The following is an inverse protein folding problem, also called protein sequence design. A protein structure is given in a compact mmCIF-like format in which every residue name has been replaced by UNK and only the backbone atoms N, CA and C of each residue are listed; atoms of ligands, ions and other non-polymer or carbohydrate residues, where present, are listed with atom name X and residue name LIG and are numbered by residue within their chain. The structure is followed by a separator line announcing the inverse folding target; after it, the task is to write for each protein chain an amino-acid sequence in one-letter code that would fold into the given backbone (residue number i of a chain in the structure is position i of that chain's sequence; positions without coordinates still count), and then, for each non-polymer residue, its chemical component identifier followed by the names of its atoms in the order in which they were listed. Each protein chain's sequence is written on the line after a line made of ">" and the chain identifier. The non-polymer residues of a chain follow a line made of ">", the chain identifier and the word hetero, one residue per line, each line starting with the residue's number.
data_IF_004339316995
#
_entry.id   IF_004339316995
#
_cell.length_a   1.000
_cell.length_b   1.000
_cell.length_c   1.000
_cell.angle_alpha   90.00
_cell.angle_beta   90.00
_cell.angle_gamma   90.00
#
_symmetry.space_group_name_H-M   'P 1'
#
loop_
_entity.id
_entity.type
_entity.pdbx_description
1 polymer ?
#
# COMPACT_ATOMS: atom_id res chain seq x y z
N UNK A 1 -5.84 17.05 -33.94
CA UNK A 1 -4.49 17.00 -33.66
C UNK A 1 -4.55 15.61 -32.71
N UNK A 2 -3.86 14.35 -32.06
CA UNK A 2 -4.00 12.90 -31.58
C UNK A 2 -4.37 13.41 -30.26
N UNK A 3 -4.09 14.53 -29.67
CA UNK A 3 -4.42 14.74 -28.09
C UNK A 3 -5.88 15.51 -27.72
N UNK A 4 -6.32 15.92 -29.24
CA UNK A 4 -7.96 16.61 -29.13
C UNK A 4 -9.08 15.85 -29.73
N UNK A 5 -8.72 15.01 -31.08
CA UNK A 5 -9.38 14.94 -32.36
C UNK A 5 -9.98 13.18 -31.53
N UNK A 6 -9.55 12.52 -30.60
CA UNK A 6 -10.09 11.51 -29.83
C UNK A 6 -11.62 11.66 -29.49
N UNK A 7 -12.10 10.34 -29.62
CA UNK A 7 -13.10 9.75 -29.38
C UNK A 7 -12.86 8.47 -28.60
N UNK A 8 -13.10 9.25 -26.67
CA UNK A 8 -13.31 8.30 -25.76
C UNK A 8 -14.35 7.30 -26.11
N UNK A 9 -15.21 7.21 -27.06
CA UNK A 9 -16.42 6.32 -27.46
C UNK A 9 -16.09 5.36 -28.18
N UNK A 10 -14.85 5.47 -28.68
CA UNK A 10 -13.90 4.78 -29.28
C UNK A 10 -12.79 3.83 -29.37
N UNK A 11 -12.90 3.98 -27.85
CA UNK A 11 -11.42 3.47 -27.42
C UNK A 11 -11.80 1.91 -27.60
N UNK A 12 -10.26 1.08 -27.96
CA UNK A 12 -10.01 0.00 -27.72
C UNK A 12 -10.05 -0.54 -26.29
N UNK A 13 -10.91 -2.12 -26.09
CA UNK A 13 -11.25 -2.30 -25.23
C UNK A 13 -9.20 -3.19 -24.20
N UNK A 14 -8.82 -3.61 -24.99
CA UNK A 14 -7.13 -4.06 -24.99
C UNK A 14 -6.70 -2.85 -26.16
N UNK A 15 -5.33 -2.98 -25.77
CA UNK A 15 -4.04 -2.24 -26.99
C UNK A 15 -3.17 -3.50 -26.40
N UNK A 16 -1.98 -3.78 -27.66
CA UNK A 16 -1.06 -4.14 -27.71
C UNK A 16 0.12 -3.52 -28.41
N UNK A 17 0.98 -3.70 -27.50
CA UNK A 17 2.64 -2.16 -27.43
C UNK A 17 3.82 -2.82 -27.99
N UNK A 18 3.75 -4.04 -29.00
CA UNK A 18 4.98 -4.60 -29.57
C UNK A 18 6.29 -4.11 -30.45
N UNK A 19 6.87 -3.05 -29.29
CA UNK A 19 7.82 -2.07 -29.56
C UNK A 19 8.19 -1.28 -28.21
N UNK A 20 9.55 -1.40 -27.93
CA UNK A 20 10.37 -0.39 -27.04
C UNK A 20 10.88 0.60 -27.25
N UNK A 21 11.23 1.82 -26.27
CA UNK A 21 11.25 3.07 -26.73
C UNK A 21 13.03 3.23 -26.01
N UNK A 22 14.45 2.88 -26.61
CA UNK A 22 15.55 2.94 -25.79
C UNK A 22 16.10 4.37 -26.50
N UNK A 23 17.17 5.07 -26.12
CA UNK A 23 18.06 6.02 -26.42
C UNK A 23 18.07 6.76 -27.97
N UNK A 24 18.57 5.70 -28.53
CA UNK A 24 18.84 5.08 -29.88
C UNK A 24 17.45 5.51 -30.62
N UNK A 25 16.21 5.30 -30.34
CA UNK A 25 14.87 5.79 -30.69
C UNK A 25 14.43 6.97 -30.74
N UNK A 26 15.23 8.00 -29.66
CA UNK A 26 15.03 9.40 -29.32
C UNK A 26 14.29 9.23 -27.97
N UNK A 27 14.28 8.22 -27.78
CA UNK A 27 13.49 8.21 -25.83
C UNK A 27 14.94 9.49 -24.86
N UNK A 28 14.90 10.29 -25.01
CA UNK A 28 15.04 11.03 -24.25
C UNK A 28 14.36 11.42 -22.69
N UNK A 29 15.00 12.16 -21.81
CA UNK A 29 14.33 12.44 -20.75
C UNK A 29 12.78 13.10 -20.93
N UNK A 30 12.92 14.21 -21.98
CA UNK A 30 11.86 14.64 -22.18
C UNK A 30 10.66 13.97 -22.94
N UNK A 31 11.43 12.62 -23.57
CA UNK A 31 10.26 11.76 -24.43
C UNK A 31 9.77 10.83 -23.41
N UNK A 32 10.12 10.43 -22.01
CA UNK A 32 10.09 9.12 -20.93
C UNK A 32 8.60 10.41 -20.38
N UNK A 33 8.88 11.48 -19.69
CA UNK A 33 7.52 12.53 -19.03
C UNK A 33 6.77 12.42 -19.61
N UNK A 34 6.70 11.67 -21.10
CA UNK A 34 4.83 11.72 -21.97
C UNK A 34 4.87 10.20 -21.91
N UNK A 35 5.53 9.73 -22.40
CA UNK A 35 4.60 8.12 -22.30
C UNK A 35 4.41 7.28 -20.93
N UNK A 36 4.92 7.71 -19.99
CA UNK A 36 4.04 6.69 -18.62
C UNK A 36 3.13 7.60 -18.08
N UNK A 37 2.95 8.55 -18.61
CA UNK A 37 1.41 9.82 -18.24
C UNK A 37 0.59 9.09 -19.26
N UNK A 38 0.91 9.12 -20.32
CA UNK A 38 -0.27 8.58 -21.61
C UNK A 38 -0.62 7.07 -21.64
N UNK A 39 0.71 5.93 -20.73
CA UNK A 39 -0.16 4.96 -20.97
C UNK A 39 -0.91 4.79 -19.83
N UNK A 40 -0.78 5.38 -18.34
CA UNK A 40 -1.46 5.87 -17.18
C UNK A 40 -2.39 6.15 -17.55
N UNK A 41 -2.90 7.07 -18.32
CA UNK A 41 -4.18 7.65 -18.60
C UNK A 41 -5.28 6.58 -19.47
N UNK A 42 -4.28 5.76 -20.39
CA UNK A 42 -5.02 5.22 -21.35
C UNK A 42 -5.51 3.81 -20.00
N UNK A 43 -4.81 3.53 -19.09
CA UNK A 43 -4.93 2.01 -18.24
C UNK A 43 -6.11 2.83 -17.44
N UNK A 44 -6.54 4.64 -16.76
CA UNK A 44 -7.26 5.11 -15.81
C UNK A 44 -8.72 5.09 -17.09
N UNK A 45 -8.71 5.12 -18.51
CA UNK A 45 -9.56 5.31 -19.41
C UNK A 45 -10.16 3.60 -19.46
N UNK A 46 -9.56 2.51 -18.49
CA UNK A 46 -10.18 1.37 -18.73
C UNK A 46 -9.47 0.64 -19.83
N UNK A 47 -8.49 0.72 -20.55
CA UNK A 47 -8.27 0.20 -21.89
C UNK A 47 -6.86 -0.91 -20.82
N UNK A 48 -7.02 -2.50 -21.36
CA UNK A 48 -6.09 -2.67 -20.85
C UNK A 48 -4.69 -2.77 -21.48
N UNK A 49 -3.63 -2.11 -21.73
CA UNK A 49 -2.22 -1.89 -21.93
C UNK A 49 -1.21 -3.09 -21.90
N UNK A 50 -1.16 -3.89 -23.00
CA UNK A 50 -0.03 -5.04 -23.22
C UNK A 50 0.98 -4.58 -23.83
N UNK A 51 2.12 -4.67 -23.55
CA UNK A 51 3.54 -4.40 -23.90
C UNK A 51 4.61 -5.51 -24.05
N UNK A 52 5.36 -5.25 -25.31
CA UNK A 52 6.38 -6.36 -25.05
C UNK A 52 7.45 -6.32 -24.43
N UNK A 53 7.75 -7.52 -23.40
CA UNK A 53 9.22 -7.16 -22.32
C UNK A 53 10.43 -6.84 -23.22
N UNK A 54 10.47 -7.24 -24.45
CA UNK A 54 12.40 -6.60 -25.20
C UNK A 54 12.66 -7.92 -25.47
N UNK A 55 13.71 -7.90 -26.61
CA UNK A 55 14.16 -8.95 -27.01
C UNK A 55 16.26 -8.98 -26.63
N UNK A 56 16.08 -8.31 -25.08
CA UNK A 56 17.51 -8.08 -24.95
C UNK A 56 18.62 -9.65 -24.40
N UNK A 57 17.73 -10.90 -23.76
CA UNK A 57 17.66 -11.82 -23.23
C UNK A 57 19.22 -12.39 -23.66
N UNK A 58 19.67 -13.47 -22.87
CA UNK A 58 19.04 -13.71 -21.99
C UNK A 58 19.58 -13.48 -20.60
N UNK A 59 20.51 -12.43 -20.12
CA UNK A 59 20.92 -11.96 -18.92
C UNK A 59 19.39 -11.52 -17.87
N UNK A 60 19.58 -11.71 -16.69
CA UNK A 60 18.63 -10.68 -16.22
C UNK A 60 18.83 -9.61 -16.11
N UNK A 61 17.97 -8.65 -15.77
CA UNK A 61 17.52 -7.12 -15.91
C UNK A 61 17.44 -6.48 -16.86
N UNK A 62 17.27 -7.44 -18.16
CA UNK A 62 17.46 -6.44 -19.74
C UNK A 62 15.87 -6.32 -20.44
N UNK A 63 14.87 -6.40 -19.04
CA UNK A 63 13.68 -5.40 -19.40
C UNK A 63 14.34 -4.08 -18.95
N UNK A 64 14.68 -3.06 -19.89
CA UNK A 64 15.16 -1.71 -20.18
C UNK A 64 14.73 -0.46 -20.64
N UNK A 65 13.83 -0.91 -21.32
CA UNK A 65 13.32 0.13 -22.60
C UNK A 65 11.68 0.17 -22.19
N UNK A 66 11.26 1.58 -21.75
CA UNK A 66 9.93 1.83 -21.89
C UNK A 66 9.03 1.29 -23.30
N UNK A 67 8.02 0.90 -22.99
CA UNK A 67 6.86 1.33 -21.63
C UNK A 67 6.89 0.03 -21.07
N UNK A 68 7.94 -1.02 -21.10
CA UNK A 68 8.04 -2.63 -20.43
C UNK A 68 8.34 -2.43 -18.85
N UNK A 69 9.44 -1.38 -18.50
CA UNK A 69 9.79 -0.85 -17.57
C UNK A 69 8.89 0.09 -16.59
N UNK A 70 7.38 0.36 -17.04
CA UNK A 70 6.88 1.23 -15.99
C UNK A 70 5.71 0.23 -15.32
N UNK A 71 5.68 0.54 -13.93
CA UNK A 71 5.33 0.01 -12.23
C UNK A 71 3.82 -0.83 -13.48
N UNK A 72 2.83 -0.07 -14.47
CA UNK A 72 1.17 -0.10 -14.18
C UNK A 72 1.59 -0.97 -15.61
N UNK A 73 2.35 -1.34 -16.11
CA UNK A 73 2.53 -2.09 -17.72
C UNK A 73 2.14 -3.14 -17.63
N UNK A 74 1.49 -3.74 -18.86
CA UNK A 74 1.35 -5.53 -18.42
C UNK A 74 2.33 -5.48 -19.58
N UNK A 75 3.57 -6.48 -19.03
CA UNK A 75 5.12 -6.73 -20.12
C UNK A 75 4.80 -7.85 -20.72
N UNK A 76 4.76 -8.55 -21.77
CA UNK A 76 4.89 -9.80 -21.80
C UNK A 76 6.00 -10.84 -22.42
N UNK A 77 6.93 -11.83 -21.71
CA UNK A 77 7.86 -12.69 -22.30
C UNK A 77 7.39 -13.41 -23.39
N UNK A 78 8.56 -13.86 -23.99
CA UNK A 78 8.37 -14.76 -24.89
C UNK A 78 8.99 -16.38 -24.64
N UNK A 79 8.10 -17.30 -25.00
CA UNK A 79 8.38 -18.56 -24.92
C UNK A 79 8.87 -19.03 -26.45
N UNK A 80 9.22 -20.50 -26.19
CA UNK A 80 9.46 -21.50 -27.47
C UNK A 80 8.27 -22.75 -27.60
N UNK A 81 8.34 -23.23 -28.44
CA UNK A 81 7.07 -24.46 -28.79
C UNK A 81 7.01 -25.41 -27.38
N UNK A 82 8.21 -25.47 -26.68
CA UNK A 82 7.92 -26.51 -25.50
C UNK A 82 8.11 -25.97 -24.30
N UNK A 83 7.64 -24.41 -24.28
CA UNK A 83 7.28 -24.16 -23.34
C UNK A 83 8.60 -23.41 -22.49
N UNK A 84 9.44 -23.22 -23.04
CA UNK A 84 10.41 -23.14 -22.61
C UNK A 84 10.67 -21.47 -22.81
N UNK A 85 11.20 -20.56 -21.78
CA UNK A 85 11.91 -19.28 -22.29
C UNK A 85 12.18 -19.31 -23.62
N UNK A 86 12.49 -17.93 -24.47
CA UNK A 86 12.78 -17.62 -25.75
C UNK A 86 14.28 -16.86 -25.30
N UNK A 87 15.22 -17.77 -25.34
CA UNK A 87 17.12 -17.08 -25.33
C UNK A 87 16.71 -15.82 -25.37
N UNK A 88 16.05 -14.75 -26.17
CA UNK A 88 15.76 -13.69 -26.36
C UNK A 88 14.91 -13.01 -25.91
N UNK A 89 14.47 -13.29 -24.56
CA UNK A 89 13.04 -12.83 -24.07
C UNK A 89 14.39 -12.23 -22.62
N UNK A 90 13.60 -10.71 -23.08
CA UNK A 90 14.29 -9.89 -21.77
C UNK A 90 13.41 -10.71 -20.77
N UNK A 91 14.44 -10.09 -19.71
CA UNK A 91 14.04 -10.66 -18.00
C UNK A 91 14.55 -9.85 -17.03
N UNK A 92 13.51 -9.56 -15.90
CA UNK A 92 13.72 -8.52 -15.22
C UNK A 92 14.23 -9.04 -14.05
N UNK A 93 14.76 -8.61 -13.02
CA UNK A 93 13.50 -7.38 -11.90
C UNK A 93 13.59 -6.09 -13.32
N UNK A 94 12.60 -4.89 -12.47
CA UNK A 94 13.37 -4.20 -13.12
C UNK A 94 12.69 -2.78 -11.75
N UNK A 95 13.90 -2.10 -12.07
CA UNK A 95 14.07 -1.13 -10.32
C UNK A 95 13.67 0.09 -11.56
N UNK A 96 12.46 0.65 -10.70
CA UNK A 96 12.06 2.15 -11.02
C UNK A 96 11.33 3.09 -10.07
N UNK A 97 11.63 4.45 -10.12
CA UNK A 97 11.27 5.13 -8.83
C UNK A 97 11.63 4.74 -7.49
N UNK A 98 13.10 3.82 -7.34
CA UNK A 98 13.27 3.40 -6.12
C UNK A 98 12.88 2.23 -5.96
N UNK A 99 11.97 1.37 -6.61
CA UNK A 99 11.31 0.79 -6.45
C UNK A 99 11.65 -0.69 -7.42
N UNK A 100 11.46 -1.93 -7.01
CA UNK A 100 11.60 -3.20 -7.59
C UNK A 100 10.69 -3.81 -7.86
N UNK A 101 10.22 -4.11 -9.25
CA UNK A 101 9.24 -4.75 -10.04
C UNK A 101 9.54 -5.88 -10.80
N UNK A 102 8.39 -7.06 -10.36
CA UNK A 102 9.05 -7.98 -11.14
C UNK A 102 8.43 -7.65 -12.58
N UNK A 103 9.24 -7.96 -13.84
CA UNK A 103 8.79 -7.92 -15.25
C UNK A 103 9.89 -9.33 -15.89
N UNK A 104 9.01 -10.17 -17.03
CA UNK A 104 7.78 -9.68 -17.27
C UNK A 104 6.56 -10.30 -16.32
N UNK A 105 5.47 -9.57 -16.55
CA UNK A 105 4.40 -9.98 -15.96
C UNK A 105 3.62 -11.30 -15.96
N UNK A 106 3.50 -11.21 -17.53
CA UNK A 106 3.49 -12.94 -17.81
C UNK A 106 4.11 -13.46 -18.90
N UNK A 107 3.80 -14.51 -19.72
CA UNK A 107 4.59 -15.11 -21.05
C UNK A 107 3.78 -15.85 -21.95
N UNK A 108 3.96 -15.87 -23.00
CA UNK A 108 3.05 -16.17 -24.11
C UNK A 108 4.18 -17.00 -25.54
N UNK A 109 3.21 -17.82 -26.14
CA UNK A 109 4.50 -18.13 -26.89
C UNK A 109 5.27 -17.00 -27.95
N UNK A 110 5.94 -16.62 -28.33
CA UNK A 110 6.99 -15.47 -29.08
C UNK A 110 7.94 -16.49 -29.90
N UNK A 111 8.18 -17.51 -30.29
CA UNK A 111 9.28 -18.36 -31.13
C UNK A 111 8.24 -18.78 -31.98
N UNK A 112 8.63 -18.68 -33.64
CA UNK A 112 8.84 -18.79 -34.80
C UNK A 112 7.39 -18.76 -35.06
N UNK A 113 6.20 -17.63 -34.72
CA UNK A 113 5.21 -17.67 -34.78
C UNK A 113 4.47 -17.33 -35.93
N UNK A 114 4.02 -18.24 -36.72
CA UNK A 114 3.76 -18.21 -37.88
C UNK A 114 2.69 -17.04 -38.21
N UNK A 115 2.09 -15.70 -38.88
CA UNK A 115 1.18 -14.98 -38.81
C UNK A 115 1.10 -14.45 -40.00
N UNK A 116 -0.15 -13.76 -40.55
CA UNK A 116 0.07 -12.81 -41.40
C UNK A 116 0.76 -11.89 -41.77
N UNK A 117 1.69 -11.73 -42.98
CA UNK A 117 2.40 -10.57 -43.88
C UNK A 117 2.03 -9.50 -45.06
N UNK A 118 2.18 -8.30 -45.19
CA UNK A 118 1.67 -8.17 -46.21
C UNK A 118 1.98 -8.29 -47.57
N UNK A 119 0.76 -8.40 -48.46
CA UNK A 119 0.35 -8.99 -49.89
C UNK A 119 -0.14 -10.34 -49.62
N UNK A 120 -1.12 -10.75 -48.76
CA UNK A 120 -1.72 -11.97 -48.58
C UNK A 120 -0.94 -13.17 -48.29
N UNK A 121 0.33 -12.98 -47.53
CA UNK A 121 0.91 -14.23 -47.12
C UNK A 121 1.44 -14.27 -45.79
N UNK A 122 1.89 -15.31 -45.84
CA UNK A 122 2.23 -16.01 -44.10
C UNK A 122 3.78 -16.12 -44.25
N UNK A 123 4.06 -15.79 -42.66
CA UNK A 123 5.44 -15.71 -42.28
C UNK A 123 5.86 -15.93 -40.66
N UNK A 124 6.75 -16.96 -40.52
CA UNK A 124 6.67 -16.87 -38.87
C UNK A 124 8.11 -15.99 -38.63
N UNK A 125 7.89 -15.54 -37.72
CA UNK A 125 8.33 -14.51 -36.69
C UNK A 125 9.16 -14.79 -35.59
N UNK A 126 10.12 -14.12 -34.50
CA UNK A 126 10.27 -14.54 -33.00
C UNK A 126 10.78 -13.20 -32.84
N UNK A 127 9.80 -13.18 -31.53
CA UNK A 127 9.90 -11.81 -30.60
C UNK A 127 9.28 -11.80 -29.03
N UNK A 128 9.69 -10.96 -28.36
CA UNK A 128 8.02 -10.91 -27.81
C UNK A 128 7.12 -10.14 -28.16
N UNK A 129 7.34 -8.94 -29.45
CA UNK A 129 6.53 -8.59 -30.31
C UNK A 129 5.48 -9.37 -30.70
N UNK A 130 6.05 -11.07 -30.79
CA UNK A 130 4.89 -12.23 -31.19
C UNK A 130 4.10 -12.79 -29.84
N UNK A 131 4.61 -12.57 -28.68
CA UNK A 131 3.89 -13.30 -27.36
C UNK A 131 2.91 -12.20 -26.98
N UNK A 132 3.49 -10.89 -27.33
CA UNK A 132 2.13 -9.54 -26.87
C UNK A 132 1.04 -9.77 -27.11
N UNK A 133 0.80 -9.91 -28.62
CA UNK A 133 -0.59 -10.24 -29.40
C UNK A 133 -1.43 -11.41 -28.85
N UNK A 134 -0.40 -12.61 -28.40
CA UNK A 134 -1.45 -13.97 -28.15
C UNK A 134 -1.80 -13.61 -26.92
N UNK A 135 -1.46 -12.91 -25.44
CA UNK A 135 -1.60 -12.31 -24.43
C UNK A 135 -2.60 -11.45 -24.65
N UNK A 136 -2.56 -10.26 -25.72
CA UNK A 136 -3.57 -9.45 -25.58
C UNK A 136 -5.11 -10.64 -26.60
N UNK A 137 -5.12 -11.09 -27.22
CA UNK A 137 -6.02 -12.33 -27.39
C UNK A 137 -6.63 -12.98 -26.44
N UNK A 138 -5.42 -13.45 -25.61
CA UNK A 138 -6.31 -14.17 -24.48
C UNK A 138 -7.23 -13.14 -23.52
N UNK A 139 -6.87 -12.20 -23.45
CA UNK A 139 -7.38 -11.21 -22.65
C UNK A 139 -9.34 -10.41 -23.33
N UNK A 140 -8.88 -10.45 -24.63
CA UNK A 140 -9.91 -10.40 -25.73
C UNK A 140 -10.99 -11.11 -25.53
N UNK A 141 -10.68 -12.64 -25.57
CA UNK A 141 -11.24 -13.90 -25.11
C UNK A 141 -12.27 -13.78 -23.85
N UNK A 142 -11.61 -13.05 -22.71
CA UNK A 142 -11.88 -13.40 -21.26
C UNK A 142 -13.16 -11.86 -21.43
N UNK A 143 -13.17 -10.90 -21.73
CA UNK A 143 -13.66 -9.71 -21.62
C UNK A 143 -15.34 -10.13 -22.80
N UNK A 144 -14.54 -10.73 -24.01
CA UNK A 144 -15.73 -11.27 -24.44
C UNK A 144 -16.47 -12.14 -23.47
N UNK A 145 -15.86 -13.24 -22.71
CA UNK A 145 -16.64 -14.06 -22.07
C UNK A 145 -17.50 -13.19 -20.67
N UNK A 146 -16.69 -12.28 -20.74
CA UNK A 146 -17.34 -11.45 -19.38
C UNK A 146 -17.27 -10.06 -19.60
N UNK A 147 -18.21 -9.45 -20.29
CA UNK A 147 -18.24 -7.94 -20.58
C UNK A 147 -18.29 -7.15 -19.34
N UNK A 148 -18.80 -7.52 -18.39
CA UNK A 148 -18.77 -6.76 -17.46
C UNK A 148 -17.48 -6.01 -16.53
N UNK A 149 -16.05 -6.99 -17.46
CA UNK A 149 -14.83 -7.24 -17.09
C UNK A 149 -14.66 -5.93 -18.00
N UNK A 150 -15.19 -5.40 -18.72
CA UNK A 150 -14.66 -4.15 -19.88
C UNK A 150 -14.54 -3.22 -19.08
N UNK A 151 -13.51 -2.00 -19.10
CA UNK A 151 -13.21 -0.95 -18.46
C UNK A 151 -12.28 -1.47 -16.96
N UNK A 152 -11.86 -2.58 -16.36
CA UNK A 152 -11.73 -2.97 -15.15
C UNK A 152 -10.05 -3.87 -15.88
N UNK A 153 -9.28 -2.84 -15.97
CA UNK A 153 -7.70 -3.52 -16.61
C UNK A 153 -7.00 -3.93 -16.00
N UNK A 154 -6.83 -3.49 -13.97
CA UNK A 154 -6.29 -4.47 -13.43
C UNK A 154 -6.84 -5.78 -12.93
N UNK A 155 -8.54 -5.79 -13.23
CA UNK A 155 -8.61 -6.79 -12.85
C UNK A 155 -8.73 -7.77 -13.60
N UNK A 156 -8.27 -7.64 -14.53
CA UNK A 156 -8.50 -8.15 -15.83
C UNK A 156 -6.75 -9.13 -15.99
N UNK A 157 -5.81 -8.18 -15.49
CA UNK A 157 -4.92 -8.76 -15.64
C UNK A 157 -4.11 -9.24 -14.42
N UNK A 158 -5.00 -8.88 -13.14
CA UNK A 158 -5.23 -10.08 -11.95
C UNK A 158 -5.56 -11.86 -12.13
N UNK A 159 -6.94 -12.09 -13.51
CA UNK A 159 -7.26 -12.87 -13.68
C UNK A 159 -6.17 -13.61 -14.73
N UNK A 160 -5.83 -12.81 -15.72
CA UNK A 160 -4.65 -13.26 -16.54
C UNK A 160 -3.27 -14.04 -15.88
N UNK A 161 -2.97 -13.11 -14.87
CA UNK A 161 -1.82 -13.41 -14.45
C UNK A 161 -2.00 -14.52 -13.51
N UNK A 162 -2.97 -15.18 -12.27
CA UNK A 162 -3.61 -16.19 -11.85
C UNK A 162 -3.94 -17.22 -12.03
N UNK A 163 -4.20 -17.30 -13.31
CA UNK A 163 -4.81 -18.88 -14.07
C UNK A 163 -3.72 -18.87 -15.41
N UNK A 164 -2.56 -18.14 -15.47
CA UNK A 164 -1.34 -18.60 -16.14
C UNK A 164 -1.10 -20.11 -15.73
N UNK A 165 -0.47 -20.97 -16.54
CA UNK A 165 0.55 -21.94 -16.51
C UNK A 165 1.72 -21.79 -15.35
N UNK A 166 2.13 -21.93 -14.43
CA UNK A 166 2.95 -21.03 -13.87
C UNK A 166 4.42 -22.12 -13.98
N UNK A 167 5.20 -21.20 -14.08
CA UNK A 167 6.75 -21.98 -14.79
C UNK A 167 7.26 -21.56 -13.08
N UNK A 168 8.13 -22.60 -12.61
CA UNK A 168 9.45 -22.22 -11.78
C UNK A 168 10.93 -22.12 -12.81
N UNK A 169 11.47 -21.08 -12.22
CA UNK A 169 12.54 -20.59 -12.87
C UNK A 169 13.41 -19.77 -11.68
N UNK A 170 14.50 -19.85 -10.86
CA UNK A 170 14.79 -19.10 -10.16
C UNK A 170 16.36 -18.45 -10.83
N UNK A 171 16.61 -18.24 -11.65
CA UNK A 171 17.71 -17.86 -12.83
C UNK A 171 17.62 -16.51 -12.56
N UNK A 172 17.00 -15.36 -12.54
CA UNK A 172 16.88 -14.33 -12.41
C UNK A 172 16.16 -14.15 -10.94
N UNK A 173 15.81 -14.67 -10.14
CA UNK A 173 15.41 -14.37 -9.02
C UNK A 173 13.92 -14.48 -8.99
N UNK A 174 12.81 -13.81 -8.07
CA UNK A 174 11.36 -14.17 -8.20
C UNK A 174 10.88 -14.82 -6.99
N UNK A 175 9.86 -15.05 -6.46
CA UNK A 175 9.24 -15.92 -5.32
C UNK A 175 10.25 -16.77 -4.68
N UNK A 176 10.48 -17.20 -3.65
CA UNK A 176 10.71 -18.35 -2.83
C UNK A 176 11.00 -19.96 -3.51
N UNK A 177 10.02 -20.21 -3.70
CA UNK A 177 9.16 -21.53 -4.55
C UNK A 177 9.42 -21.23 -6.24
N UNK A 178 10.11 -20.74 -6.60
CA UNK A 178 10.02 -20.07 -7.77
C UNK A 178 9.44 -19.57 -8.77
N UNK A 179 8.08 -19.39 -8.38
CA UNK A 179 6.96 -18.79 -8.86
C UNK A 179 5.91 -18.21 -7.79
N UNK A 180 5.84 -16.52 -8.38
CA UNK A 180 6.01 -15.81 -9.91
C UNK A 180 7.51 -15.54 -9.61
N UNK A 181 8.41 -15.19 -11.04
CA UNK A 181 9.49 -14.87 -11.05
C UNK A 181 9.80 -14.07 -12.44
N UNK A 182 11.03 -13.61 -12.28
CA UNK A 182 11.45 -12.31 -13.48
C UNK A 182 12.12 -13.33 -14.85
N UNK A 183 11.88 -14.20 -15.11
CA UNK A 183 11.87 -14.86 -16.36
C UNK A 183 10.30 -14.85 -17.16
N UNK A 184 9.03 -15.47 -16.55
CA UNK A 184 7.90 -15.91 -17.39
C UNK A 184 6.99 -14.92 -16.46
N UNK A 185 7.52 -14.43 -15.42
CA UNK A 185 6.38 -13.51 -14.85
C UNK A 185 5.46 -14.32 -13.85
N UNK A 186 4.29 -14.23 -13.97
CA UNK A 186 2.82 -15.53 -13.44
C UNK A 186 2.87 -16.74 -14.47
N UNK A 187 3.88 -16.43 -15.43
CA UNK A 187 4.00 -17.90 -16.24
C UNK A 187 2.83 -17.89 -17.53
N UNK A 188 2.82 -18.91 -18.35
CA UNK A 188 2.14 -18.57 -19.57
C UNK A 188 0.65 -18.56 -19.62
N UNK A 189 0.49 -17.60 -20.58
CA UNK A 189 -1.04 -17.32 -20.50
C UNK A 189 -1.96 -18.82 -20.87
N UNK A 190 -3.01 -18.96 -20.56
CA UNK A 190 -3.49 -19.86 -20.52
C UNK A 190 -5.32 -19.28 -20.33
N UNK A 191 -5.76 -19.35 -21.46
CA UNK A 191 -7.62 -18.69 -21.87
C UNK A 191 -8.43 -19.16 -21.53
N UNK A 192 -8.37 -21.10 -21.51
CA UNK A 192 -9.36 -21.54 -21.07
C UNK A 192 -9.29 -21.82 -19.38
N UNK A 193 -8.18 -21.45 -18.43
CA UNK A 193 -7.98 -21.36 -17.11
C UNK A 193 -8.92 -19.99 -16.85
N UNK A 194 -8.23 -19.02 -17.46
CA UNK A 194 -8.83 -17.72 -17.13
C UNK A 194 -10.50 -17.35 -17.36
N UNK A 195 -11.07 -18.25 -18.69
CA UNK A 195 -12.31 -18.53 -18.87
C UNK A 195 -13.06 -19.17 -17.61
N UNK A 196 -12.38 -20.60 -17.34
CA UNK A 196 -13.24 -21.17 -16.48
C UNK A 196 -13.19 -20.72 -14.68
N UNK A 197 -12.07 -19.86 -14.60
CA UNK A 197 -12.04 -18.98 -13.52
C UNK A 197 -13.19 -18.66 -13.11
N UNK A 198 -13.81 -17.21 -14.17
CA UNK A 198 -14.78 -16.96 -14.19
C UNK A 198 -16.34 -17.35 -13.18
N UNK A 199 -16.51 -18.87 -13.24
CA UNK A 199 -17.46 -19.39 -12.78
C UNK A 199 -17.16 -20.10 -11.38
N UNK A 200 -15.69 -19.94 -10.78
CA UNK A 200 -15.36 -20.54 -9.53
C UNK A 200 -15.64 -19.58 -8.74
N UNK A 201 -15.69 -20.07 -7.04
CA UNK A 201 -15.37 -19.42 -6.23
C UNK A 201 -14.23 -19.15 -5.78
N UNK A 202 -13.74 -18.27 -4.90
CA UNK A 202 -12.54 -17.62 -4.69
C UNK A 202 -13.34 -17.78 -2.70
N UNK A 203 -11.79 -17.48 -2.94
CA UNK A 203 -11.35 -17.96 -1.05
C UNK A 203 -10.86 -15.77 -0.67
N UNK A 204 -10.59 -15.09 0.14
CA UNK A 204 -10.85 -13.70 0.67
C UNK A 204 -10.02 -13.96 2.14
N UNK A 205 -8.60 -14.62 1.81
CA UNK A 205 -8.38 -14.72 3.48
C UNK A 205 -7.25 -13.53 4.00
N UNK A 206 -7.10 -13.30 5.43
CA UNK A 206 -5.89 -12.33 5.61
C UNK A 206 -5.73 -12.19 7.53
N UNK A 207 -4.43 -11.73 7.70
CA UNK A 207 -4.50 -11.44 9.18
C UNK A 207 -4.22 -10.22 9.53
N UNK A 208 -5.30 -10.12 10.45
CA UNK A 208 -5.14 -8.19 10.92
C UNK A 208 -4.15 -8.53 12.34
N UNK A 209 -3.15 -7.68 12.38
CA UNK A 209 -1.98 -7.61 13.10
C UNK A 209 -2.19 -6.01 13.57
N UNK A 210 -1.82 -5.83 14.86
CA UNK A 210 -1.14 -4.70 15.55
C UNK A 210 -0.32 -4.26 15.44
N UNK A 211 -0.25 -2.66 15.07
CA UNK A 211 1.01 -2.32 14.68
C UNK A 211 2.49 -2.01 15.60
N UNK A 212 1.85 -1.79 16.90
CA UNK A 212 2.79 -1.66 17.73
C UNK A 212 3.88 -2.87 18.28
N UNK A 213 2.98 -3.64 17.96
CA UNK A 213 3.68 -5.28 18.76
C UNK A 213 3.31 -6.36 17.65
N UNK A 214 3.01 -5.94 16.48
CA UNK A 214 2.62 -7.24 15.29
C UNK A 214 2.25 -8.08 16.09
N UNK A 215 1.35 -8.49 17.37
CA UNK A 215 0.77 -9.13 17.56
C UNK A 215 -0.64 -9.62 16.57
N UNK A 216 -1.02 -10.93 16.82
CA UNK A 216 -2.78 -11.17 16.06
C UNK A 216 -3.53 -10.61 16.80
N UNK A 217 -4.89 -10.12 16.31
CA UNK A 217 -5.69 -9.02 16.74
C UNK A 217 -7.01 -9.79 16.72
N UNK A 218 -7.67 -10.34 17.89
CA UNK A 218 -8.83 -10.68 18.07
C UNK A 218 -10.24 -10.02 17.84
N UNK A 219 -11.00 -10.80 17.18
CA UNK A 219 -12.48 -10.07 17.49
C UNK A 219 -12.52 -8.50 16.43
N UNK A 220 -11.67 -8.32 15.73
CA UNK A 220 -11.44 -7.22 14.68
C UNK A 220 -12.79 -7.30 13.67
N UNK A 221 -13.63 -6.44 13.91
CA UNK A 221 -14.50 -6.45 12.39
C UNK A 221 -13.96 -6.23 11.47
N UNK A 222 -14.09 -7.24 10.39
CA UNK A 222 -13.67 -7.32 8.88
C UNK A 222 -14.95 -6.89 8.51
N UNK A 223 -14.99 -5.30 7.32
CA UNK A 223 -16.36 -5.66 6.74
C UNK A 223 -15.89 -5.40 5.15
N UNK A 224 -16.45 -6.15 4.52
CA UNK A 224 -16.08 -6.47 2.96
C UNK A 224 -17.37 -5.80 1.80
N UNK A 225 -16.86 -4.74 0.85
CA UNK A 225 -17.36 -3.93 -0.11
C UNK A 225 -17.13 -4.18 -1.62
N UNK A 226 -18.11 -4.03 -2.48
CA UNK A 226 -17.22 -4.16 -3.65
C UNK A 226 -16.66 -2.75 -4.05
N UNK A 227 -15.49 -3.01 -5.13
CA UNK A 227 -14.46 -1.49 -5.08
C UNK A 227 -15.40 -0.53 -5.64
N UNK A 228 -16.67 -1.09 -6.38
CA UNK A 228 -17.48 -0.19 -7.07
C UNK A 228 -18.90 0.55 -6.28
N UNK A 229 -18.93 -0.11 -4.86
CA UNK A 229 -19.65 0.51 -4.21
C UNK A 229 -19.10 0.33 -2.85
N UNK A 230 -19.21 1.46 -2.16
CA UNK A 230 -18.00 1.19 -0.86
C UNK A 230 -19.28 1.72 0.38
N UNK A 231 -20.31 2.24 -0.03
CA UNK A 231 -21.34 2.84 0.95
C UNK A 231 -22.22 1.12 1.72
N UNK A 232 -22.75 0.39 0.72
CA UNK A 232 -23.12 -0.93 0.90
C UNK A 232 -22.40 -1.86 1.23
N UNK A 233 -22.33 -2.59 2.60
CA UNK A 233 -21.39 -3.70 3.13
C UNK A 233 -21.93 -4.87 2.34
N UNK A 234 -21.03 -5.82 1.97
CA UNK A 234 -21.30 -7.05 1.14
C UNK A 234 -21.80 -8.07 2.06
N UNK A 235 -20.51 -8.03 2.90
CA UNK A 235 -20.80 -9.22 4.09
C UNK A 235 -19.62 -8.43 5.26
N UNK A 236 -19.64 -9.10 6.58
CA UNK A 236 -18.91 -8.94 7.34
C UNK A 236 -18.15 -10.11 8.44
N UNK A 237 -16.94 -10.19 8.24
CA UNK A 237 -16.72 -11.50 9.86
C UNK A 237 -15.89 -10.39 11.12
N UNK A 238 -15.86 -11.48 12.09
CA UNK A 238 -14.72 -11.14 12.44
C UNK A 238 -13.14 -11.96 13.17
N UNK A 239 -12.12 -11.38 13.75
CA UNK A 239 -11.37 -12.26 13.10
C UNK A 239 -11.07 -12.95 14.66
N UNK A 240 -9.87 -14.31 14.11
CA UNK A 240 -10.65 -15.20 15.09
C UNK A 240 -9.07 -14.94 16.33
N UNK A 241 -8.94 -15.32 17.36
CA UNK A 241 -7.90 -15.52 17.99
C UNK A 241 -6.02 -15.66 17.45
N UNK A 242 -5.92 -15.77 16.44
CA UNK A 242 -4.59 -15.54 15.40
C UNK A 242 -4.89 -14.52 14.52
N UNK A 243 -6.09 -13.94 14.38
CA UNK A 243 -6.36 -12.57 14.10
C UNK A 243 -6.40 -12.77 12.44
N UNK A 244 -6.58 -14.36 12.11
CA UNK A 244 -7.03 -14.58 10.90
C UNK A 244 -8.37 -13.76 10.45
N UNK A 245 -8.86 -14.43 9.55
CA UNK A 245 -10.24 -13.70 8.79
C UNK A 245 -10.62 -14.64 7.34
N UNK A 246 -11.63 -14.96 7.29
CA UNK A 246 -11.64 -15.51 5.69
C UNK A 246 -13.69 -14.89 4.92
N UNK A 247 -13.50 -14.97 4.08
CA UNK A 247 -14.47 -14.73 3.06
C UNK A 247 -14.77 -15.69 1.99
N UNK A 248 -16.12 -15.96 1.41
CA UNK A 248 -16.23 -17.25 0.10
C UNK A 248 -17.00 -16.00 -0.70
N UNK A 249 -16.36 -15.66 -1.84
CA UNK A 249 -16.98 -15.04 -2.58
C UNK A 249 -16.69 -15.01 -4.27
N UNK A 250 -17.22 -14.65 -5.11
CA UNK A 250 -16.83 -14.47 -6.70
C UNK A 250 -15.56 -13.64 -7.07
N UNK A 251 -15.28 -14.05 -8.40
CA UNK A 251 -13.99 -13.19 -8.68
C UNK A 251 -14.66 -11.64 -8.76
N UNK A 252 -13.64 -10.34 -8.60
CA UNK A 252 -14.07 -9.29 -8.62
C UNK A 252 -13.03 -8.59 -8.04
N UNK A 253 -13.30 -7.25 -7.89
CA UNK A 253 -12.57 -6.23 -7.37
C UNK A 253 -13.02 -5.33 -5.94
N UNK A 254 -12.52 -5.62 -4.61
CA UNK A 254 -12.92 -5.57 -3.36
C UNK A 254 -12.03 -4.88 -2.90
N UNK A 255 -13.06 -4.29 -1.49
CA UNK A 255 -12.27 -3.73 -0.55
C UNK A 255 -13.14 -4.04 1.28
N UNK A 256 -11.96 -4.25 1.90
CA UNK A 256 -12.03 -4.45 3.26
C UNK A 256 -11.73 -3.50 4.42
N UNK A 257 -12.60 -2.96 5.19
CA UNK A 257 -12.69 -1.89 6.09
C UNK A 257 -12.38 -2.92 7.18
N UNK A 258 -11.55 -2.75 8.24
CA UNK A 258 -10.91 -3.40 9.25
C UNK A 258 -11.28 -2.42 10.62
N UNK A 259 -11.90 -2.66 11.81
CA UNK A 259 -12.14 -1.86 12.85
C UNK A 259 -12.26 -2.85 13.87
N UNK A 260 -11.70 -2.20 15.27
CA UNK A 260 -11.60 -3.00 16.41
C UNK A 260 -12.07 -1.65 17.58
N UNK A 261 -12.37 -1.57 18.42
CA UNK A 261 -12.70 -0.55 19.55
C UNK A 261 -10.74 -0.28 20.40
N UNK A 262 -10.71 0.83 20.33
CA UNK A 262 -9.25 1.30 20.83
C UNK A 262 -8.40 0.97 19.36
N UNK A 263 -8.71 1.18 18.37
CA UNK A 263 -8.08 1.16 17.04
C UNK A 263 -8.64 2.14 15.72
N UNK A 264 -7.64 2.62 15.33
CA UNK A 264 -7.68 3.71 14.28
C UNK A 264 -8.26 2.34 12.85
N UNK A 265 -9.29 2.86 12.23
CA UNK A 265 -10.00 2.04 11.29
C UNK A 265 -8.96 2.14 9.90
N UNK A 266 -8.66 1.12 9.51
CA UNK A 266 -7.85 0.65 8.36
C UNK A 266 -8.52 -0.08 7.27
N UNK A 267 -8.50 0.31 6.27
CA UNK A 267 -8.77 -0.23 5.25
C UNK A 267 -7.72 -0.52 3.82
N UNK A 268 -7.89 -1.61 3.61
CA UNK A 268 -7.02 -2.38 2.57
C UNK A 268 -7.99 -2.09 0.90
N UNK A 269 -7.54 -2.08 0.06
CA UNK A 269 -7.84 -1.39 -1.29
C UNK A 269 -6.95 -0.94 -2.23
N UNK A 270 -6.79 -1.46 -3.03
CA UNK A 270 -7.69 -2.18 -3.97
C UNK A 270 -7.23 -4.16 -3.44
N UNK A 271 -8.34 -4.47 -3.74
CA UNK A 271 -8.07 -6.12 -3.78
C UNK A 271 -8.76 -6.90 -4.62
N UNK A 272 -8.28 -7.77 -6.04
CA UNK A 272 -8.69 -8.70 -7.02
C UNK A 272 -8.96 -9.75 -6.57
N UNK A 273 -10.06 -10.32 -6.83
CA UNK A 273 -9.99 -11.74 -6.12
C UNK A 273 -10.65 -12.66 -7.12
N UNK A 274 -9.53 -13.57 -7.74
CA UNK A 274 -9.87 -14.64 -8.89
C UNK A 274 -10.41 -15.79 -8.55
N UNK A 275 -11.26 -16.63 -9.33
CA UNK A 275 -12.09 -17.21 -9.20
C UNK A 275 -11.49 -18.90 -8.91
N UNK A 276 -11.35 -19.89 -8.33
CA UNK A 276 -10.50 -20.86 -7.94
C UNK A 276 -9.13 -20.56 -6.85
N UNK A 277 -9.11 -19.28 -6.28
CA UNK A 277 -8.01 -19.41 -6.03
C UNK A 277 -8.17 -18.71 -4.25
N UNK A 278 -7.03 -18.33 -3.89
CA UNK A 278 -7.17 -17.43 -2.85
C UNK A 278 -6.36 -16.41 -2.58
N UNK A 279 -7.05 -15.11 -2.29
CA UNK A 279 -6.16 -13.90 -2.19
C UNK A 279 -5.66 -13.42 -0.45
N UNK A 280 -5.18 -13.24 -0.28
CA UNK A 280 -4.27 -12.81 0.60
C UNK A 280 -4.60 -11.46 1.01
N UNK A 281 -5.38 -11.03 2.03
CA UNK A 281 -5.21 -9.41 2.28
C UNK A 281 -4.95 -9.18 3.65
N UNK A 282 -3.90 -9.30 4.00
CA UNK A 282 -3.23 -8.63 5.79
C UNK A 282 -3.72 -7.26 5.96
N UNK A 283 -3.67 -6.48 7.03
CA UNK A 283 -3.98 -5.43 7.65
C UNK A 283 -3.21 -5.44 9.10
N UNK A 284 -3.11 -4.22 8.88
CA UNK A 284 -2.33 -3.68 10.39
C UNK A 284 -3.28 -2.56 11.22
N UNK A 285 -3.62 -2.55 12.28
CA UNK A 285 -4.65 -2.14 12.82
C UNK A 285 -3.51 -0.89 13.67
N UNK A 286 -3.66 -0.15 13.98
CA UNK A 286 -2.99 1.26 14.61
C UNK A 286 -4.12 1.15 16.06
N UNK A 287 -3.08 0.69 16.90
CA UNK A 287 -4.21 0.72 18.87
C UNK A 287 -3.93 2.96 18.48
N UNK A 288 -5.83 3.41 18.88
CA UNK A 288 -5.97 4.65 18.66
C UNK A 288 -5.07 4.95 20.31
N UNK A 289 -4.50 6.76 19.95
CA UNK A 289 -3.59 7.12 21.04
C UNK A 289 -4.84 7.03 22.65
N UNK A 290 -3.67 6.69 23.62
CA UNK A 290 -4.58 6.10 24.62
C UNK A 290 -5.07 7.88 25.47
N UNK A 291 -5.89 8.16 25.44
CA UNK A 291 -6.28 9.83 26.18
C UNK A 291 -5.75 9.48 27.44
N UNK A 292 -4.61 9.97 27.81
CA UNK A 292 -4.02 10.20 29.67
C UNK A 292 -4.77 11.10 30.14
N UNK A 293 -5.87 10.93 30.92
CA UNK A 293 -6.44 11.96 32.31
C UNK A 293 -5.56 12.33 33.16
N UNK A 294 -5.16 13.30 33.74
CA UNK A 294 -4.61 14.18 34.15
C UNK A 294 -5.01 15.10 35.72
N UNK A 295 -4.96 15.22 36.97
CA UNK A 295 -5.15 16.15 37.75
C UNK A 295 -4.49 16.85 37.99
N UNK A 296 -4.27 18.34 37.50
CA UNK A 296 -2.88 19.04 38.32
C UNK A 296 -3.76 20.39 39.07
N UNK A 297 -2.78 20.19 40.65
CA UNK A 297 -3.36 21.29 41.43
C UNK A 297 -2.06 21.69 41.91
N UNK A 298 -1.83 23.22 41.75
CA UNK A 298 -0.68 24.12 42.77
C UNK A 298 -1.20 24.55 44.06
N UNK A 299 -0.62 23.98 45.16
CA UNK A 299 -0.68 24.33 46.44
C UNK A 299 0.61 25.59 46.95
N UNK A 300 0.74 26.99 47.27
CA UNK A 300 1.12 27.80 47.82
C UNK A 300 1.73 27.25 49.31
N UNK A 301 2.50 27.06 49.64
CA UNK A 301 3.13 26.60 51.26
C UNK A 301 4.73 27.11 51.63
N UNK A 302 4.84 28.07 52.40
CA UNK A 302 5.56 28.78 53.52
C UNK A 302 7.28 29.09 52.07
N UNK A 303 6.47 29.67 51.24
CA UNK A 303 7.42 30.32 50.28
C UNK A 303 7.76 29.89 48.99
N UNK A 304 7.15 28.24 48.97
CA UNK A 304 6.99 27.64 47.67
C UNK A 304 6.08 27.20 47.25
N UNK A 305 6.28 26.79 45.71
CA UNK A 305 5.04 26.33 45.12
C UNK A 305 5.07 24.79 44.97
N UNK A 306 4.02 23.99 45.20
CA UNK A 306 4.03 22.60 45.26
C UNK A 306 3.12 22.30 44.05
N UNK A 307 3.90 21.60 43.28
CA UNK A 307 2.42 20.95 42.33
C UNK A 307 2.49 19.81 42.79
N UNK A 308 1.09 19.47 42.57
CA UNK A 308 0.46 18.04 43.10
C UNK A 308 -0.14 17.22 41.49
N UNK A 309 -0.13 16.26 41.11
CA UNK A 309 -0.71 15.64 40.19
C UNK A 309 -0.77 14.54 40.23
N UNK A 310 -2.14 13.58 39.97
CA UNK A 310 -2.60 12.85 39.81
C UNK A 310 -2.79 11.87 38.49
N UNK A 311 -2.06 10.34 38.10
CA UNK A 311 -2.60 10.53 37.44
C UNK A 311 -3.14 8.96 37.28
N UNK A 312 -4.32 9.06 36.43
CA UNK A 312 -5.40 8.35 36.13
C UNK A 312 -5.33 6.98 35.44
N UNK A 313 -4.64 6.13 35.03
CA UNK A 313 -4.49 5.34 34.12
C UNK A 313 -3.44 4.56 34.36
N UNK A 314 -3.04 2.98 33.51
CA UNK A 314 -1.55 2.57 33.68
C UNK A 314 -0.89 2.65 32.70
N UNK A 315 -0.39 3.86 31.93
CA UNK A 315 0.69 3.80 31.24
C UNK A 315 1.65 4.75 32.31
N UNK A 316 3.17 3.72 32.53
CA UNK A 316 4.35 4.64 32.98
C UNK A 316 4.19 5.69 31.96
N UNK A 317 4.33 7.20 32.60
CA UNK A 317 4.75 8.40 31.32
C UNK A 317 5.87 9.00 32.41
N UNK A 318 6.62 9.32 31.86
CA UNK A 318 7.85 10.53 32.03
C UNK A 318 7.10 11.55 31.86
N UNK A 319 7.45 12.71 32.62
CA UNK A 319 6.77 14.40 32.58
C UNK A 319 8.25 14.60 33.00
N UNK A 320 8.56 16.06 32.08
CA UNK A 320 8.81 16.98 32.96
C UNK A 320 8.21 18.57 33.24
N UNK A 321 8.64 19.19 33.98
CA UNK A 321 8.18 20.35 34.20
C UNK A 321 8.84 21.35 34.15
N UNK A 322 8.56 22.44 33.58
CA UNK A 322 8.70 23.66 32.86
C UNK A 322 8.07 25.06 33.69
N UNK A 323 9.40 26.06 34.01
CA UNK A 323 8.47 27.43 34.62
C UNK A 323 8.88 28.06 33.80
N UNK A 324 8.10 28.87 33.25
CA UNK A 324 7.98 30.10 32.58
C UNK A 324 7.64 31.80 33.30
N UNK A 325 9.02 32.61 33.15
CA UNK A 325 8.73 33.78 33.65
C UNK A 325 7.43 34.37 32.94
N UNK A 326 6.68 34.25 32.30
CA UNK A 326 5.57 34.73 31.11
C UNK A 326 4.42 34.04 31.35
N UNK A 327 3.58 34.90 31.85
CA UNK A 327 2.18 34.41 32.13
C UNK A 327 1.08 34.00 30.83
N UNK A 328 1.95 34.45 29.66
CA UNK A 328 0.86 34.08 28.50
C UNK A 328 2.05 33.85 27.26
N UNK A 329 2.24 32.13 27.36
CA UNK A 329 3.61 31.64 26.71
C UNK A 329 2.99 31.03 25.14
N UNK A 330 2.28 31.90 24.33
CA UNK A 330 1.41 31.59 23.30
C UNK A 330 2.41 31.30 22.17
N UNK A 331 3.37 31.32 22.25
CA UNK A 331 4.78 30.66 21.85
C UNK A 331 6.19 30.27 22.79
N UNK A 332 6.26 29.24 22.74
CA UNK A 332 7.32 27.84 23.05
C UNK A 332 8.83 28.57 23.13
N UNK A 333 8.91 29.79 22.84
CA UNK A 333 10.12 30.66 22.53
C UNK A 333 10.87 31.33 23.50
N UNK A 334 11.90 30.81 24.67
CA UNK A 334 13.24 30.71 24.96
C UNK A 334 13.40 31.03 26.29
N UNK A 335 12.49 31.17 27.12
CA UNK A 335 12.74 31.91 28.72
C UNK A 335 12.17 30.45 29.50
N UNK A 336 11.43 29.22 29.03
CA UNK A 336 11.26 28.66 30.01
C UNK A 336 12.37 27.46 30.43
N UNK A 337 12.45 27.45 32.09
CA UNK A 337 13.73 26.52 32.42
C UNK A 337 13.28 25.29 33.22
N UNK A 338 13.58 24.29 33.21
CA UNK A 338 13.53 23.01 33.54
C UNK A 338 13.75 22.75 35.19
N UNK A 339 12.53 22.47 35.56
CA UNK A 339 12.36 22.36 37.05
C UNK A 339 12.62 21.01 37.54
N UNK A 340 12.28 20.07 37.09
CA UNK A 340 12.09 18.50 37.25
C UNK A 340 11.58 17.84 36.32
N UNK A 341 12.09 15.99 36.18
CA UNK A 341 11.51 15.08 35.91
C UNK A 341 11.03 14.14 36.92
N UNK A 342 9.58 13.39 36.43
CA UNK A 342 9.24 12.59 37.69
C UNK A 342 8.80 11.83 36.46
N UNK A 343 8.85 9.92 36.94
CA UNK A 343 8.30 8.93 36.52
C UNK A 343 7.43 8.30 37.66
N UNK A 344 6.08 8.07 37.15
CA UNK A 344 4.99 7.63 38.18
C UNK A 344 5.53 5.82 38.12
N UNK A 345 5.10 5.16 39.17
CA UNK A 345 5.12 3.83 39.00
C UNK A 345 3.98 3.03 39.24
N UNK A 346 3.02 4.01 39.87
CA UNK A 346 1.52 2.98 39.94
C UNK A 346 0.54 4.25 39.44
N UNK A 347 -1.03 3.53 39.27
CA UNK A 347 -1.84 3.86 38.89
C UNK A 347 -2.10 4.72 40.45
N UNK A 348 -3.08 6.17 40.31
CA UNK A 348 -3.52 6.81 41.13
C UNK A 348 -2.25 7.23 42.17
N UNK A 349 -0.94 7.34 41.98
CA UNK A 349 0.19 7.57 42.83
C UNK A 349 0.43 9.33 42.70
N UNK A 350 -0.03 9.47 43.77
CA UNK A 350 0.22 11.14 44.04
C UNK A 350 1.64 11.39 43.98
N UNK A 351 2.00 12.08 43.49
CA UNK A 351 3.54 12.96 43.62
C UNK A 351 3.53 14.83 43.50
N UNK A 352 4.50 14.88 44.36
CA UNK A 352 4.71 16.32 44.96
C UNK A 352 5.83 16.48 44.58
N UNK A 353 6.16 17.76 43.92
CA UNK A 353 7.16 18.54 43.24
C UNK A 353 7.64 19.97 44.36
N UNK A 354 8.38 19.97 44.58
CA UNK A 354 8.64 21.31 44.99
C UNK A 354 9.34 22.55 44.29
N UNK A 355 9.37 23.17 43.93
CA UNK A 355 10.07 24.42 42.98
C UNK A 355 10.95 25.29 44.44
N UNK A 356 11.99 24.89 44.93
CA UNK A 356 13.03 25.40 45.58
C UNK A 356 13.22 27.20 44.94
N UNK A 357 13.16 27.54 43.69
CA UNK A 357 13.20 28.72 43.15
C UNK A 357 12.15 29.53 42.81
N UNK A 358 10.69 29.02 43.15
CA UNK A 358 10.07 29.76 43.41
C UNK A 358 9.83 30.40 45.07
N UNK A 359 9.71 31.55 44.90
CA UNK A 359 9.61 32.63 45.81
C UNK A 359 8.58 33.45 46.16
N UNK A 360 7.41 33.46 47.37
CA UNK A 360 6.21 34.22 47.40
C UNK A 360 6.43 35.84 46.53
N UNK A 361 7.81 36.00 46.87
CA UNK A 361 8.42 37.45 46.82
C UNK A 361 8.73 37.73 45.01
N UNK A 362 8.98 36.69 44.30
CA UNK A 362 8.13 36.70 42.89
C UNK A 362 7.17 37.03 42.55
N UNK A 363 7.11 37.71 41.46
CA UNK A 363 5.39 38.49 41.07
C UNK A 363 4.66 36.93 40.96
N UNK A 364 4.46 35.79 41.66
CA UNK A 364 3.65 34.95 41.35
C UNK A 364 2.39 35.51 41.21
N UNK A 365 1.79 35.84 40.39
CA UNK A 365 0.67 36.34 39.93
C UNK A 365 1.17 36.27 38.03
N UNK A 366 2.13 35.76 37.81
CA UNK A 366 2.82 35.94 36.37
C UNK A 366 3.87 34.71 36.06
N UNK A 367 3.94 33.80 36.96
CA UNK A 367 4.65 33.15 36.29
C UNK A 367 3.74 31.75 36.11
N UNK A 368 4.12 30.92 34.77
CA UNK A 368 3.04 30.06 34.49
C UNK A 368 4.18 28.52 34.45
N UNK A 369 3.22 27.57 35.42
CA UNK A 369 4.23 25.97 34.78
C UNK A 369 3.36 25.41 33.68
N UNK A 370 4.43 24.37 32.89
CA UNK A 370 3.79 23.80 31.91
C UNK A 370 4.65 22.52 32.04
N UNK A 371 3.67 21.35 32.03
CA UNK A 371 3.97 20.34 32.16
C UNK A 371 3.70 19.41 30.81
N UNK A 372 4.87 18.79 30.64
CA UNK A 372 5.09 18.48 29.52
C UNK A 372 5.16 16.33 29.78
N UNK A 373 3.96 15.77 29.10
CA UNK A 373 4.32 14.14 29.01
C UNK A 373 4.79 13.62 28.10
N UNK A 374 5.62 12.96 28.59
CA UNK A 374 6.88 11.98 27.57
C UNK A 374 6.94 10.39 27.41
N UNK A 375 6.17 10.31 26.28
CA UNK A 375 5.93 8.90 25.99
C UNK A 375 7.41 8.20 25.40
N UNK A 376 7.25 6.70 25.13
CA UNK A 376 8.61 5.94 24.71
C UNK A 376 8.93 6.44 23.80
N UNK A 377 7.99 7.39 22.63
CA UNK A 377 8.40 7.60 21.49
C UNK A 377 8.62 9.29 21.39
N UNK A 378 8.73 10.09 22.30
CA UNK A 378 9.52 11.51 22.87
C UNK A 378 8.47 12.20 21.87
N UNK A 379 7.36 12.38 21.84
CA UNK A 379 6.06 13.46 21.57
C UNK A 379 5.87 14.01 23.11
N UNK A 380 5.74 15.12 22.75
CA UNK A 380 5.06 16.69 23.52
C UNK A 380 4.08 17.05 23.39
N UNK A 381 3.20 17.37 24.61
CA UNK A 381 2.17 17.96 24.18
C UNK A 381 1.75 19.05 25.30
N UNK A 382 1.53 20.38 25.19
CA UNK A 382 1.25 21.69 25.44
C UNK A 382 0.44 22.03 26.79
N UNK A 383 0.36 22.48 27.76
CA UNK A 383 -0.68 22.05 28.70
C UNK A 383 -0.54 23.61 29.42
N UNK A 384 -1.54 24.63 29.34
CA UNK A 384 -2.23 25.88 29.31
C UNK A 384 -1.88 26.54 30.85
N UNK A 385 -2.13 27.74 31.32
CA UNK A 385 -1.36 28.60 32.15
C UNK A 385 -2.58 29.09 33.40
N UNK A 386 -2.23 28.69 34.77
CA UNK A 386 -2.68 29.68 36.03
C UNK A 386 -3.00 28.77 37.14
N UNK A 387 -3.00 29.61 38.15
CA UNK A 387 -3.19 28.74 39.51
C UNK A 387 -4.70 28.37 39.81
N UNK A 388 -4.91 27.16 40.29
CA UNK A 388 -6.44 26.77 40.21
C UNK A 388 -6.30 25.28 40.80
N UNK A 389 -7.34 24.58 41.08
CA UNK A 389 -8.08 23.05 40.87
C UNK A 389 -8.15 23.25 39.87
N UNK A 390 -7.48 22.72 38.77
CA UNK A 390 -8.31 22.06 37.12
C UNK A 390 -7.96 20.73 36.72
N UNK A 391 -8.91 19.78 36.26
CA UNK A 391 -9.26 18.84 35.93
C UNK A 391 -8.34 18.74 34.34
N UNK A 392 -7.65 18.13 34.23
CA UNK A 392 -6.44 18.00 32.77
C UNK A 392 -6.72 16.83 31.85
N UNK A 393 -7.25 17.11 30.42
CA UNK A 393 -7.08 15.51 29.45
C UNK A 393 -6.46 16.03 28.95
N UNK A 394 -4.82 14.99 28.85
CA UNK A 394 -3.95 14.79 27.73
C UNK A 394 -4.68 13.75 26.51
N UNK A 395 -4.35 14.41 25.40
CA UNK A 395 -4.56 13.40 24.16
C UNK A 395 -3.28 12.93 24.08
N UNK A 396 -2.48 12.12 24.42
CA UNK A 396 -0.90 11.79 24.15
C UNK A 396 -1.02 10.53 22.59
N UNK A 397 -0.74 10.93 21.50
CA UNK A 397 -0.50 9.98 20.40
C UNK A 397 -0.26 9.16 20.02
#
# INVERSE_FOLDING_TARGET
>A
DPLTDGDPAKKPDVMNNSWGCPESEGCTSDVLDVIEPSMNAAIDAGILVVVSAGNAGSACHTVQDPPAIYPRSFAVGATQFNDSLASFSSRGDVTYGGETFMKPNISAPGSYITSSTPNDNYGSMSGTSMAGPHVAGVAALLLSAEPSLKGQPEMAQAILERTADAMVDNTCGGDADGHPNNSYGWGIANAQSAIESLSQQATLDGVISDGLTSAAVEGATVTLYALSDTSTPLDSTTTAADGGYSFSLSWGSYRIEVSKTGYETTTVEPIYVVGGQTTTADAVLNPKPAAVSTDLSIEASNGEAILHWRHVDDTVVRYEIWRSPNPYPDRLNADTSKVGEVTPGALNEMLSFTDPNSTLNDPATESAYVVYAINSLGIYSDVDHGLGEREFSLVVP
#
